data_IF_903682803928
#
_entry.id   IF_903682803928
#
_cell.length_a   1.000
_cell.length_b   1.000
_cell.length_c   1.000
_cell.angle_alpha   90.00
_cell.angle_beta   90.00
_cell.angle_gamma   90.00
#
_symmetry.space_group_name_H-M   'P 1'
#
loop_
_entity.id
_entity.type
_entity.pdbx_description
1 polymer ?
#
# COMPACT_ATOMS: atom_id res chain seq x y z
N UNK A 1 27.75 26.14 11.56
CA UNK A 1 27.60 24.64 10.78
C UNK A 1 26.86 25.02 9.70
N UNK A 2 27.16 24.32 8.28
CA UNK A 2 26.23 24.40 7.37
C UNK A 2 25.45 23.58 6.93
N UNK A 3 24.13 23.95 6.87
CA UNK A 3 23.08 22.78 6.90
C UNK A 3 23.05 22.31 4.95
N UNK A 4 23.13 20.87 4.99
CA UNK A 4 23.34 20.02 3.94
C UNK A 4 21.71 20.10 2.92
N UNK A 5 21.86 20.62 1.95
CA UNK A 5 20.62 21.03 0.92
C UNK A 5 19.61 19.81 0.73
N UNK A 6 19.98 18.71 1.24
CA UNK A 6 19.50 17.16 0.93
C UNK A 6 18.06 16.93 1.31
N UNK A 7 17.45 17.83 2.45
CA UNK A 7 16.68 17.45 3.21
C UNK A 7 15.15 17.73 2.84
N UNK A 8 15.22 18.52 1.64
CA UNK A 8 13.81 19.45 1.35
C UNK A 8 13.16 18.81 0.06
N UNK A 9 13.58 17.22 0.01
CA UNK A 9 13.28 16.62 -1.34
C UNK A 9 12.46 15.63 -0.58
N UNK A 10 12.61 14.57 0.60
CA UNK A 10 11.72 13.78 1.39
C UNK A 10 10.51 14.28 1.81
N UNK A 11 10.08 15.64 1.78
CA UNK A 11 9.03 16.03 2.15
C UNK A 11 7.61 15.84 0.92
N UNK A 12 8.26 15.63 0.24
CA UNK A 12 7.14 15.61 -1.81
C UNK A 12 6.33 14.11 -1.16
N UNK A 13 6.73 13.34 -0.36
CA UNK A 13 5.26 11.93 -0.69
C UNK A 13 4.59 12.13 0.47
N UNK A 14 4.76 12.88 1.58
CA UNK A 14 3.77 13.54 2.47
C UNK A 14 2.86 14.20 2.82
N UNK A 15 2.25 14.88 1.44
CA UNK A 15 1.51 15.58 1.32
C UNK A 15 0.33 14.87 1.32
N UNK A 16 -0.82 14.47 2.59
CA UNK A 16 -1.80 14.15 2.00
C UNK A 16 -2.78 15.23 1.52
N UNK A 17 -3.62 14.30 0.43
CA UNK A 17 -4.38 14.78 -0.50
C UNK A 17 -5.41 16.20 0.42
N UNK A 18 -5.46 17.50 -0.28
CA UNK A 18 -5.81 18.03 0.60
C UNK A 18 -7.36 18.51 0.27
N UNK A 19 -7.99 17.54 -0.15
CA UNK A 19 -9.49 16.93 -0.58
C UNK A 19 -9.80 16.58 1.09
N UNK A 20 -8.96 15.79 2.26
CA UNK A 20 -9.37 15.59 3.32
C UNK A 20 -9.08 16.11 4.56
N UNK A 21 -8.22 17.62 4.62
CA UNK A 21 -7.78 18.20 5.24
C UNK A 21 -8.66 19.61 5.72
N UNK A 22 -9.72 19.54 5.10
CA UNK A 22 -10.98 20.30 5.47
C UNK A 22 -12.21 19.46 6.65
N UNK A 23 -12.02 18.09 6.69
CA UNK A 23 -12.43 17.43 7.45
C UNK A 23 -12.05 17.62 8.72
N UNK A 24 -12.64 18.40 9.47
CA UNK A 24 -12.31 18.84 11.29
C UNK A 24 -12.14 17.54 12.47
N UNK A 25 -12.62 16.36 11.78
CA UNK A 25 -12.74 14.98 12.51
C UNK A 25 -11.66 14.03 12.13
N UNK A 26 -11.00 13.44 13.30
CA UNK A 26 -10.60 11.59 12.89
C UNK A 26 -10.88 10.47 12.66
N UNK A 27 -10.58 9.67 12.04
CA UNK A 27 -11.46 8.31 11.52
C UNK A 27 -12.20 7.46 12.75
N UNK A 28 -11.65 7.55 13.27
CA UNK A 28 -12.17 6.44 14.95
C UNK A 28 -12.73 7.61 15.90
N UNK A 29 -13.99 7.43 16.27
CA UNK A 29 -14.76 7.60 17.26
C UNK A 29 -15.24 7.07 18.01
N UNK A 30 -15.38 7.07 19.61
CA UNK A 30 -16.30 6.34 20.79
C UNK A 30 -17.04 7.39 21.25
N UNK A 31 -18.37 6.90 21.26
CA UNK A 31 -19.17 7.92 22.37
C UNK A 31 -18.93 7.37 23.82
N UNK A 32 -18.28 8.54 24.67
CA UNK A 32 -18.31 8.19 25.82
C UNK A 32 -18.75 8.31 26.94
N UNK A 33 -20.15 8.76 26.66
CA UNK A 33 -21.26 9.70 27.38
C UNK A 33 -22.07 8.40 28.47
N UNK A 34 -22.17 7.47 28.20
CA UNK A 34 -22.53 6.30 29.23
C UNK A 34 -21.47 5.63 30.28
N UNK A 35 -20.40 5.71 29.89
CA UNK A 35 -19.09 5.42 30.55
C UNK A 35 -19.22 5.83 32.49
N UNK A 36 -18.90 5.12 33.00
CA UNK A 36 -19.20 5.43 34.15
C UNK A 36 -18.17 6.26 34.81
N UNK A 37 -16.83 6.67 33.96
CA UNK A 37 -16.13 7.84 34.47
C UNK A 37 -16.99 9.16 34.11
N UNK A 38 -17.67 9.27 33.00
CA UNK A 38 -18.57 10.43 32.76
C UNK A 38 -19.89 10.93 33.25
N UNK A 39 -20.63 9.63 33.84
CA UNK A 39 -21.51 9.85 34.85
C UNK A 39 -21.39 10.13 36.35
N UNK A 40 -19.59 9.53 36.79
CA UNK A 40 -19.64 10.22 37.92
C UNK A 40 -20.01 11.54 38.10
N UNK A 41 -20.33 12.02 39.11
CA UNK A 41 -20.53 13.43 39.64
C UNK A 41 -19.53 13.60 40.69
N UNK A 42 -18.42 12.30 41.51
CA UNK A 42 -17.79 13.18 42.01
C UNK A 42 -16.93 13.97 42.04
N UNK A 43 -16.06 14.80 43.15
CA UNK A 43 -15.09 15.71 43.10
C UNK A 43 -13.47 15.00 42.86
N UNK A 44 -13.13 15.72 41.75
CA UNK A 44 -12.00 14.77 41.31
C UNK A 44 -10.50 16.15 42.06
N UNK A 45 -10.45 16.12 43.38
CA UNK A 45 -9.82 16.93 44.45
C UNK A 45 -8.13 15.82 44.45
N UNK A 46 -8.06 14.46 44.26
CA UNK A 46 -7.08 13.82 44.25
C UNK A 46 -5.96 13.52 43.54
N UNK A 47 -4.98 14.54 43.30
CA UNK A 47 -4.17 14.21 42.26
C UNK A 47 -3.10 12.99 42.46
N UNK A 48 -2.75 12.59 41.47
CA UNK A 48 -1.39 11.59 41.00
C UNK A 48 -0.86 12.46 40.12
N UNK A 49 0.49 11.68 40.32
CA UNK A 49 1.55 12.30 39.01
C UNK A 49 2.51 11.19 38.39
N UNK A 50 2.45 11.27 37.02
CA UNK A 50 3.53 10.82 36.22
C UNK A 50 4.13 10.95 35.21
N UNK A 51 5.23 10.68 35.07
CA UNK A 51 5.93 10.96 34.23
C UNK A 51 6.13 10.44 33.21
N UNK A 52 5.78 11.04 31.39
CA UNK A 52 5.20 10.57 30.25
C UNK A 52 6.70 10.77 29.17
N UNK A 53 6.57 9.78 28.57
CA UNK A 53 7.69 10.13 27.32
C UNK A 53 6.78 11.02 25.93
N UNK A 54 7.32 11.91 25.25
CA UNK A 54 6.77 12.34 24.19
C UNK A 54 6.24 11.79 23.53
N UNK A 55 5.96 10.30 23.52
CA UNK A 55 5.19 9.53 22.42
C UNK A 55 4.04 8.68 23.27
N UNK A 56 4.46 8.68 24.77
CA UNK A 56 3.07 8.63 25.40
C UNK A 56 2.48 9.70 25.91
N UNK A 57 2.86 10.90 25.80
CA UNK A 57 2.22 12.00 25.83
C UNK A 57 1.15 11.93 24.43
N UNK A 58 1.72 11.75 23.12
CA UNK A 58 0.91 11.85 22.11
C UNK A 58 -0.23 10.48 21.98
N UNK A 59 -0.18 9.62 22.51
CA UNK A 59 -1.01 8.31 23.07
C UNK A 59 -2.13 9.76 23.48
N UNK A 60 -1.93 10.29 24.65
CA UNK A 60 -2.66 11.03 25.45
C UNK A 60 -3.89 11.48 24.54
N UNK A 61 -2.55 12.50 23.47
CA UNK A 61 -3.79 13.32 23.28
C UNK A 61 -4.47 12.61 21.91
N UNK A 62 -3.74 11.53 21.39
CA UNK A 62 -4.62 10.75 20.51
C UNK A 62 -5.78 9.86 21.56
N UNK A 63 -6.12 9.65 22.71
CA UNK A 63 -6.84 8.88 23.36
C UNK A 63 -8.30 9.98 23.60
N UNK A 64 -7.53 11.19 23.71
CA UNK A 64 -8.80 12.40 23.56
C UNK A 64 -9.51 12.87 22.76
N UNK A 65 -8.75 12.46 21.65
CA UNK A 65 -9.50 12.62 20.50
C UNK A 65 -10.26 11.57 20.13
N UNK A 66 -10.12 10.48 20.14
CA UNK A 66 -10.60 9.15 19.58
C UNK A 66 -12.26 9.15 20.53
N UNK A 67 -12.17 9.21 22.28
CA UNK A 67 -12.69 9.32 23.16
C UNK A 67 -13.96 10.73 22.77
N UNK A 68 -13.50 11.40 22.17
CA UNK A 68 -14.16 13.14 22.11
C UNK A 68 -14.47 13.28 23.27
N UNK A 69 -13.64 13.68 24.21
CA UNK A 69 -13.01 13.69 25.67
C UNK A 69 -12.22 14.59 25.98
N UNK A 70 -12.14 15.74 26.62
CA UNK A 70 -10.88 16.21 27.52
C UNK A 70 -9.71 15.22 28.20
N UNK A 71 -8.78 15.82 28.12
CA UNK A 71 -7.32 14.69 28.57
C UNK A 71 -7.72 14.52 29.85
N UNK A 72 -7.95 15.04 31.29
CA UNK A 72 -8.42 14.17 31.85
C UNK A 72 -9.46 12.81 32.27
N UNK A 73 -10.15 12.93 31.55
CA UNK A 73 -11.11 12.49 31.45
C UNK A 73 -10.79 10.99 30.63
N UNK A 74 -10.21 11.08 29.44
CA UNK A 74 -9.58 10.46 28.69
C UNK A 74 -8.46 9.11 29.59
N UNK A 75 -7.35 10.06 30.86
CA UNK A 75 -7.21 9.18 31.59
C UNK A 75 -7.77 8.60 32.14
N UNK A 76 -8.63 8.85 32.78
CA UNK A 76 -9.96 8.31 34.09
C UNK A 76 -10.23 6.99 33.20
N UNK A 77 -10.89 7.32 32.37
CA UNK A 77 -11.12 5.99 31.42
C UNK A 77 -10.33 5.17 30.83
N UNK A 78 -8.76 5.31 30.61
CA UNK A 78 -8.04 4.36 30.48
C UNK A 78 -7.63 4.02 32.17
N UNK A 79 -7.37 4.68 33.03
CA UNK A 79 -7.91 3.99 34.29
C UNK A 79 -8.76 3.10 34.53
N UNK A 80 -9.83 3.54 34.35
CA UNK A 80 -10.85 2.41 34.94
C UNK A 80 -10.53 1.43 34.05
N UNK A 81 -10.24 1.70 32.73
CA UNK A 81 -10.40 0.08 31.56
C UNK A 81 -8.97 -0.90 32.22
N UNK A 82 -8.48 -0.06 32.64
CA UNK A 82 -7.04 -0.88 33.14
C UNK A 82 -7.69 -1.64 34.50
N UNK A 83 -7.83 -1.33 35.70
CA UNK A 83 -8.60 -1.53 36.75
C UNK A 83 -9.63 -2.82 36.52
N UNK A 84 -9.97 -3.24 35.50
CA UNK A 84 -11.11 -3.88 35.58
C UNK A 84 -10.48 -5.31 34.42
N UNK A 85 -9.49 -4.99 34.23
CA UNK A 85 -8.66 -6.02 33.42
C UNK A 85 -7.10 -5.98 33.73
N UNK A 86 -6.48 -5.91 34.92
CA UNK A 86 -5.11 -5.64 35.11
C UNK A 86 -4.02 -6.61 34.95
N UNK A 87 -4.02 -7.77 34.91
CA UNK A 87 -3.24 -8.83 34.27
C UNK A 87 -3.14 -8.94 33.06
N UNK A 88 -4.50 -8.46 32.32
CA UNK A 88 -4.57 -8.43 30.59
C UNK A 88 -3.56 -7.30 30.16
N UNK A 89 -3.51 -6.28 31.21
CA UNK A 89 -2.84 -4.64 30.90
C UNK A 89 -1.70 -5.30 31.07
N UNK A 90 -0.96 -5.63 32.10
CA UNK A 90 0.38 -6.03 32.29
C UNK A 90 1.08 -6.99 31.71
N UNK A 91 0.12 -8.08 30.85
CA UNK A 91 0.93 -9.28 30.41
C UNK A 91 1.31 -9.04 28.66
N UNK A 92 0.61 -7.44 28.12
CA UNK A 92 0.82 -6.76 27.01
C UNK A 92 1.45 -5.92 27.21
N UNK A 93 1.50 -4.79 28.18
CA UNK A 93 2.25 -3.75 27.93
C UNK A 93 3.06 -3.04 29.09
N UNK A 94 3.15 -4.23 29.97
CA UNK A 94 4.50 -4.00 31.18
C UNK A 94 5.95 -3.70 31.04
N UNK A 95 6.41 -4.33 29.25
CA UNK A 95 7.67 -3.99 29.35
C UNK A 95 7.66 -2.58 28.32
N UNK A 96 7.16 -2.24 28.22
CA UNK A 96 6.50 -0.57 27.84
C UNK A 96 6.70 0.14 28.88
N UNK A 97 5.83 -0.17 30.26
CA UNK A 97 5.49 0.84 31.14
C UNK A 97 6.39 1.11 32.35
N UNK A 98 7.32 0.16 32.39
CA UNK A 98 8.59 -0.13 33.66
C UNK A 98 9.27 1.13 33.11
N UNK A 99 9.59 1.88 34.40
CA UNK A 99 10.58 3.06 34.38
C UNK A 99 11.70 2.79 33.72
N UNK A 100 12.54 1.66 33.61
CA UNK A 100 13.76 1.29 33.28
C UNK A 100 13.34 0.68 31.96
N UNK A 101 12.57 1.04 30.73
CA UNK A 101 11.94 0.08 29.37
C UNK A 101 13.20 1.03 28.57
N UNK A 102 13.19 -0.03 27.71
CA UNK A 102 14.37 0.15 26.79
C UNK A 102 13.40 0.27 25.34
N UNK A 103 12.35 0.48 25.29
CA UNK A 103 11.37 0.15 24.16
C UNK A 103 11.56 1.58 23.36
N UNK A 104 11.50 1.39 22.21
CA UNK A 104 12.01 2.62 21.37
C UNK A 104 10.89 3.89 21.38
N UNK A 105 10.73 4.56 22.22
CA UNK A 105 9.41 5.70 22.20
C UNK A 105 9.21 5.41 23.76
N UNK A 106 8.99 4.66 24.39
CA UNK A 106 8.71 4.37 26.00
C UNK A 106 9.92 4.61 26.64
N UNK A 107 11.06 5.24 26.32
CA UNK A 107 12.29 5.74 27.09
C UNK A 107 12.13 7.27 27.16
N UNK A 108 13.05 8.14 28.04
CA UNK A 108 13.40 9.25 28.10
C UNK A 108 11.90 10.52 28.79
N UNK A 109 11.80 9.52 29.92
CA UNK A 109 10.67 10.29 30.51
C UNK A 109 10.44 11.77 31.53
N UNK A 110 10.89 13.04 30.89
CA UNK A 110 10.41 14.27 31.34
C UNK A 110 9.63 14.94 31.33
N UNK A 111 8.17 14.35 30.35
CA UNK A 111 7.34 15.11 30.66
C UNK A 111 6.18 14.67 32.12
N UNK A 112 6.56 15.49 32.80
CA UNK A 112 4.97 15.76 34.19
C UNK A 112 3.59 15.31 33.28
N UNK A 113 2.81 14.55 33.79
CA UNK A 113 1.61 14.36 33.20
C UNK A 113 0.94 14.40 34.88
N UNK A 114 -0.01 14.92 35.14
CA UNK A 114 -0.66 15.06 36.58
C UNK A 114 -2.48 14.82 36.03
N UNK A 115 -2.93 14.03 37.09
CA UNK A 115 -4.44 13.67 37.01
C UNK A 115 -4.95 13.57 38.35
N UNK A 116 -6.04 14.18 38.11
CA UNK A 116 -7.19 14.30 39.30
C UNK A 116 -8.29 13.61 39.35
N UNK A 117 -8.22 12.88 40.20
CA UNK A 117 -9.37 11.89 40.81
C UNK A 117 -10.46 11.81 41.39
N UNK A 118 -11.47 11.80 41.21
CA UNK A 118 -12.31 11.14 42.74
C UNK A 118 -11.37 10.06 43.86
N UNK A 119 -11.77 10.12 45.24
CA UNK A 119 -10.95 9.17 45.88
C UNK A 119 -11.46 8.10 45.83
N UNK A 120 -12.46 7.18 45.40
CA UNK A 120 -12.24 5.96 45.34
C UNK A 120 -11.56 5.69 43.98
N UNK A 121 -11.80 6.00 42.79
CA UNK A 121 -10.75 5.62 42.00
C UNK A 121 -9.51 5.74 42.19
N UNK A 122 -8.77 7.06 42.99
CA UNK A 122 -7.47 6.91 43.54
C UNK A 122 -7.26 5.64 43.94
N UNK A 123 -7.90 5.12 45.33
CA UNK A 123 -7.36 4.24 46.07
C UNK A 123 -7.50 3.13 46.03
N UNK A 124 -8.92 2.93 44.73
CA UNK A 124 -8.67 1.82 43.47
C UNK A 124 -7.70 1.66 43.02
N UNK A 125 -7.30 2.54 42.00
CA UNK A 125 -5.60 2.84 40.81
C UNK A 125 -4.69 2.36 41.71
N UNK A 126 -4.33 2.94 43.04
CA UNK A 126 -3.40 2.30 44.79
C UNK A 126 -3.33 1.04 44.65
N UNK A 127 -4.30 0.34 45.17
CA UNK A 127 -4.40 -0.96 45.04
C UNK A 127 -4.26 -2.02 43.93
N UNK A 128 -4.83 -1.56 42.61
CA UNK A 128 -4.15 -2.04 41.33
C UNK A 128 -2.73 -2.23 41.43
N UNK A 129 -2.20 -1.04 41.64
CA UNK A 129 -0.97 -0.83 41.46
C UNK A 129 -0.60 -1.84 42.66
N UNK A 130 -0.84 -2.00 43.58
CA UNK A 130 -0.09 -2.79 44.79
C UNK A 130 -0.32 -4.48 44.51
N UNK A 131 -1.57 -4.71 43.91
CA UNK A 131 -1.87 -6.31 43.31
C UNK A 131 -0.59 -6.57 42.12
N UNK A 132 -0.28 -5.43 41.17
CA UNK A 132 0.60 -5.97 40.26
C UNK A 132 2.10 -5.73 40.23
N UNK A 133 2.34 -5.45 41.65
CA UNK A 133 3.95 -5.06 42.12
C UNK A 133 4.24 -3.54 40.99
N UNK A 134 3.63 -2.99 40.89
CA UNK A 134 4.27 -1.66 40.15
C UNK A 134 3.83 -0.88 41.07
N UNK A 135 4.70 0.63 40.54
CA UNK A 135 4.42 1.99 41.13
C UNK A 135 3.57 2.41 40.48
N UNK A 136 2.62 3.30 41.20
CA UNK A 136 1.55 4.41 40.92
C UNK A 136 1.92 5.23 39.26
N UNK A 137 3.22 5.74 38.99
CA UNK A 137 3.87 6.23 38.07
C UNK A 137 3.29 5.20 36.93
N UNK A 138 4.20 4.20 36.78
CA UNK A 138 3.90 2.35 35.94
C UNK A 138 2.44 2.51 35.57
N UNK A 139 1.39 2.21 36.65
CA UNK A 139 0.35 1.92 36.60
C UNK A 139 -0.41 3.26 35.40
N UNK A 140 -0.41 4.66 35.83
CA UNK A 140 -0.69 5.22 34.87
C UNK A 140 -0.64 5.27 33.04
N UNK A 141 1.34 4.84 33.13
CA UNK A 141 1.85 4.37 31.64
C UNK A 141 1.15 3.56 31.47
N UNK A 142 1.23 2.52 32.29
CA UNK A 142 0.70 0.58 31.55
C UNK A 142 -0.90 1.47 30.70
N UNK A 143 -1.74 1.93 31.64
CA UNK A 143 -2.96 2.27 31.27
C UNK A 143 -3.34 3.27 29.88
N UNK A 144 -2.44 4.36 30.03
CA UNK A 144 -2.07 5.14 28.60
C UNK A 144 -1.72 3.97 27.31
N UNK A 145 -0.74 3.53 27.79
CA UNK A 145 -0.39 2.48 26.70
C UNK A 145 -1.36 0.95 25.88
N UNK A 146 -1.88 0.71 26.80
CA UNK A 146 -2.91 -0.78 27.35
C UNK A 146 -4.33 -0.11 26.25
N UNK A 147 -4.30 1.18 26.59
CA UNK A 147 -6.43 1.44 26.00
C UNK A 147 -5.70 1.92 24.43
N UNK A 148 -4.59 2.63 24.57
CA UNK A 148 -3.93 3.29 23.38
C UNK A 148 -3.54 2.07 22.14
N UNK A 149 -3.13 1.46 22.52
CA UNK A 149 -2.74 0.11 21.48
C UNK A 149 -3.90 -0.89 21.32
N UNK A 150 -4.79 -0.70 22.25
CA UNK A 150 -6.08 -1.92 21.93
C UNK A 150 -6.71 -1.35 21.11
N UNK A 151 -7.15 0.34 21.24
CA UNK A 151 -8.28 0.74 20.69
C UNK A 151 -7.67 1.02 18.77
N UNK A 152 -6.14 1.07 18.74
CA UNK A 152 -5.86 0.87 17.24
C UNK A 152 -5.77 -0.23 16.84
N UNK A 153 -5.88 -1.63 17.79
CA UNK A 153 -6.05 -2.95 16.87
C UNK A 153 -7.18 -3.70 17.21
N UNK A 154 -8.13 -2.50 18.33
CA UNK A 154 -9.28 -3.13 18.22
C UNK A 154 -9.49 -3.85 19.40
N UNK A 155 -8.41 -4.49 20.00
CA UNK A 155 -8.11 -6.00 21.06
C UNK A 155 -8.70 -5.13 22.47
N UNK A 156 -9.24 -4.19 22.43
CA UNK A 156 -10.12 -3.78 24.08
C UNK A 156 -11.55 -2.86 23.44
N UNK A 157 -12.32 -3.47 24.06
CA UNK A 157 -14.17 -2.92 23.69
C UNK A 157 -13.96 -2.19 25.29
N UNK A 158 -14.05 -0.83 25.38
CA UNK A 158 -14.67 -0.19 26.41
C UNK A 158 -15.75 -0.38 26.90
N UNK A 159 -15.89 0.12 28.58
CA UNK A 159 -17.03 -0.16 29.26
C UNK A 159 -18.55 0.87 28.52
N UNK A 160 -19.08 0.61 28.19
CA UNK A 160 -20.48 1.35 27.82
C UNK A 160 -20.20 2.30 26.70
N UNK A 161 -19.11 1.88 25.71
CA UNK A 161 -18.79 2.83 24.81
C UNK A 161 -19.62 2.46 23.42
N UNK A 162 -19.93 3.12 22.36
CA UNK A 162 -20.55 2.97 20.74
C UNK A 162 -19.74 3.47 20.17
N UNK A 163 -18.68 2.91 18.90
CA UNK A 163 -18.34 3.24 18.02
C UNK A 163 -19.33 4.41 17.13
N UNK A 164 -18.91 5.51 16.68
CA UNK A 164 -19.72 6.26 16.64
C UNK A 164 -19.22 6.40 14.80
N UNK A 165 -20.18 6.50 14.15
CA UNK A 165 -20.01 5.77 12.72
C UNK A 165 -19.44 7.75 11.62
N UNK A 166 -18.57 7.76 10.99
CA UNK A 166 -18.33 8.35 10.06
C UNK A 166 -19.19 9.17 9.22
N UNK A 167 -19.96 8.79 8.86
CA UNK A 167 -21.59 9.46 8.66
C UNK A 167 -22.29 9.57 9.31
N UNK A 168 -22.75 9.10 10.55
CA UNK A 168 -23.24 10.22 11.59
C UNK A 168 -22.90 11.09 11.83
N UNK A 169 -21.52 11.67 12.56
CA UNK A 169 -20.82 12.38 12.86
C UNK A 169 -21.03 13.69 11.54
N UNK A 170 -20.71 13.04 10.35
CA UNK A 170 -20.85 13.96 9.08
C UNK A 170 -22.07 14.44 9.00
N UNK A 171 -23.38 13.88 8.48
CA UNK A 171 -24.80 14.08 8.76
C UNK A 171 -25.05 15.37 9.86
N UNK A 172 -24.67 15.06 11.09
CA UNK A 172 -24.82 16.04 12.40
C UNK A 172 -24.09 17.61 12.29
N UNK A 173 -22.55 17.07 11.95
CA UNK A 173 -22.20 18.52 11.39
C UNK A 173 -22.35 19.75 10.69
N UNK A 174 -22.67 18.47 9.57
CA UNK A 174 -23.32 19.01 8.13
C UNK A 174 -24.84 19.78 8.80
N UNK A 175 -25.76 19.61 9.93
CA UNK A 175 -26.68 20.12 10.49
C UNK A 175 -26.17 21.12 10.64
N UNK A 176 -25.39 20.90 11.43
CA UNK A 176 -24.66 22.08 12.59
C UNK A 176 -24.23 23.48 12.03
N UNK A 177 -23.47 22.77 10.40
CA UNK A 177 -23.01 24.17 9.94
C UNK A 177 -23.67 24.37 7.97
N UNK A 178 -24.93 24.66 8.82
CA UNK A 178 -25.45 24.88 7.05
C UNK A 178 -24.77 25.70 6.32
N UNK A 179 -23.96 27.35 6.46
CA UNK A 179 -23.51 28.04 5.77
C UNK A 179 -22.09 27.98 5.55
N UNK A 180 -21.46 26.61 6.05
CA UNK A 180 -20.18 26.44 5.80
C UNK A 180 -20.60 26.06 4.07
N UNK A 181 -19.93 26.18 3.04
CA UNK A 181 -19.69 25.56 2.12
C UNK A 181 -18.56 23.87 2.06
N UNK A 182 -20.20 23.18 2.34
CA UNK A 182 -19.68 21.92 1.91
C UNK A 182 -18.84 21.27 0.72
N UNK A 183 -17.38 20.86 1.12
CA UNK A 183 -16.92 20.22 -0.37
C UNK A 183 -18.15 18.95 -0.78
N UNK A 184 -18.95 18.97 -0.07
CA UNK A 184 -19.84 17.70 0.04
C UNK A 184 -20.71 18.11 -1.68
N UNK A 185 -21.33 19.24 -1.31
CA UNK A 185 -21.85 19.88 -2.74
C UNK A 185 -21.34 19.64 -4.25
N UNK A 186 -19.80 20.23 -4.32
CA UNK A 186 -19.26 19.57 -5.08
C UNK A 186 -18.65 18.31 -5.35
N UNK A 187 -19.33 17.41 -4.23
CA UNK A 187 -18.29 16.47 -4.93
C UNK A 187 -19.33 15.37 -5.12
N UNK A 188 -21.41 15.70 -4.51
CA UNK A 188 -22.12 15.11 -5.01
C UNK A 188 -22.41 15.75 -6.64
N UNK A 189 -22.24 16.95 -6.84
CA UNK A 189 -22.04 17.37 -8.50
C UNK A 189 -21.48 16.95 -8.80
N UNK A 190 -20.28 16.22 -8.77
CA UNK A 190 -19.15 15.45 -9.43
C UNK A 190 -19.44 13.79 -9.52
N UNK A 191 -20.39 13.66 -8.62
CA UNK A 191 -20.64 12.01 -8.48
C UNK A 191 -21.86 12.03 -8.89
N UNK A 192 -22.69 12.84 -9.45
CA UNK A 192 -23.74 12.79 -10.21
C UNK A 192 -23.36 13.26 -12.11
N UNK A 193 -22.66 13.93 -11.75
CA UNK A 193 -21.94 13.64 -13.41
C UNK A 193 -21.01 12.68 -13.76
N UNK A 194 -20.59 12.02 -12.73
CA UNK A 194 -20.23 10.38 -13.18
C UNK A 194 -20.59 9.50 -13.11
N UNK A 195 -22.28 9.86 -12.57
CA UNK A 195 -23.25 8.87 -13.03
C UNK A 195 -23.86 8.99 -14.26
N UNK A 196 -24.20 10.01 -14.60
CA UNK A 196 -24.30 10.86 -15.78
C UNK A 196 -23.40 10.48 -16.86
N UNK A 197 -22.43 10.61 -16.56
CA UNK A 197 -21.38 10.15 -17.84
C UNK A 197 -20.68 8.90 -17.84
N UNK A 198 -21.07 7.90 -16.66
CA UNK A 198 -20.90 6.65 -16.94
C UNK A 198 -22.56 5.62 -17.47
N UNK A 199 -23.50 6.57 -17.41
CA UNK A 199 -24.79 6.10 -17.95
C UNK A 199 -24.64 7.35 -19.65
N UNK A 200 -24.01 7.84 -19.79
CA UNK A 200 -23.78 8.10 -21.78
C UNK A 200 -22.87 7.06 -21.72
N UNK A 201 -21.87 6.33 -21.17
CA UNK A 201 -20.83 5.65 -21.76
C UNK A 201 -21.27 3.80 -21.87
N UNK A 202 -22.36 3.75 -21.28
CA UNK A 202 -23.05 2.52 -21.54
C UNK A 202 -24.16 3.04 -22.51
N UNK A 203 -24.76 3.97 -22.43
CA UNK A 203 -25.77 3.81 -23.92
C UNK A 203 -25.10 4.24 -25.20
N UNK A 204 -23.50 4.77 -25.04
CA UNK A 204 -22.58 4.65 -26.23
C UNK A 204 -22.54 2.95 -27.03
N UNK A 205 -21.95 2.47 -26.13
CA UNK A 205 -21.19 0.81 -25.67
C UNK A 205 -22.45 0.14 -26.50
N UNK A 206 -23.50 0.77 -25.67
CA UNK A 206 -25.08 -0.19 -26.30
C UNK A 206 -25.18 0.01 -27.84
N UNK A 207 -25.21 1.30 -28.33
CA UNK A 207 -25.42 1.93 -29.97
C UNK A 207 -23.69 1.54 -30.53
N UNK A 208 -23.00 1.04 -30.23
CA UNK A 208 -21.77 0.89 -30.81
C UNK A 208 -21.29 -0.92 -30.89
N UNK A 209 -22.38 -1.29 -30.01
CA UNK A 209 -22.85 -2.86 -30.30
C UNK A 209 -23.61 -3.36 -31.05
N UNK A 210 -25.11 -2.51 -31.10
CA UNK A 210 -25.90 -2.99 -32.17
C UNK A 210 -25.41 -2.82 -33.72
N UNK A 211 -24.70 -1.54 -33.76
CA UNK A 211 -24.36 -1.44 -34.85
C UNK A 211 -23.19 -2.33 -35.25
N UNK A 212 -22.16 -3.08 -34.59
CA UNK A 212 -21.20 -4.14 -34.58
C UNK A 212 -21.95 -5.43 -35.23
N UNK A 213 -23.45 -5.67 -33.80
CA UNK A 213 -24.12 -6.99 -34.48
C UNK A 213 -24.30 -7.06 -35.65
N UNK A 214 -24.93 -5.90 -36.02
CA UNK A 214 -25.97 -5.37 -37.34
C UNK A 214 -24.86 -6.08 -38.65
N UNK A 215 -23.42 -5.52 -38.32
CA UNK A 215 -22.41 -5.39 -39.13
C UNK A 215 -21.94 -6.99 -39.59
N UNK A 216 -22.04 -7.83 -37.95
CA UNK A 216 -21.94 -9.00 -38.20
C UNK A 216 -23.09 -9.88 -38.35
N UNK A 217 -24.30 -9.58 -38.51
CA UNK A 217 -25.47 -9.62 -39.36
C UNK A 217 -25.14 -9.78 -40.86
N UNK A 218 -25.01 -8.83 -41.48
CA UNK A 218 -24.82 -8.15 -42.50
C UNK A 218 -23.84 -9.08 -43.27
N UNK A 219 -22.41 -9.38 -42.66
CA UNK A 219 -21.38 -10.23 -43.27
C UNK A 219 -21.97 -11.90 -42.94
N UNK A 220 -22.60 -12.28 -42.10
CA UNK A 220 -22.96 -13.60 -42.25
C UNK A 220 -24.01 -14.06 -43.66
N UNK A 221 -24.71 -13.31 -43.99
CA UNK A 221 -25.46 -13.26 -45.21
C UNK A 221 -24.94 -13.50 -46.31
N UNK A 222 -23.71 -12.55 -46.51
CA UNK A 222 -22.48 -12.69 -47.10
C UNK A 222 -21.91 -13.86 -47.21
N UNK A 223 -21.46 -14.86 -46.08
CA UNK A 223 -20.56 -15.63 -45.53
C UNK A 223 -21.32 -17.00 -45.18
N UNK A 224 -22.50 -17.47 -46.10
CA UNK A 224 -23.35 -18.70 -45.31
C UNK A 224 -22.46 -19.96 -44.87
N UNK A 225 -22.47 -20.47 -44.01
CA UNK A 225 -21.51 -21.61 -43.66
C UNK A 225 -20.56 -21.18 -41.99
N UNK A 226 -20.40 -19.19 -41.90
CA UNK A 226 -19.66 -19.30 -40.90
C UNK A 226 -20.60 -18.98 -39.71
N UNK A 227 -19.55 -19.49 -38.52
CA UNK A 227 -19.97 -19.17 -37.25
C UNK A 227 -20.15 -17.91 -36.65
N UNK A 228 -21.00 -17.23 -36.19
CA UNK A 228 -21.23 -15.65 -34.82
C UNK A 228 -19.58 -15.68 -34.96
N UNK A 229 -19.11 -15.94 -34.10
CA UNK A 229 -17.85 -16.09 -33.15
C UNK A 229 -17.06 -15.68 -34.87
N UNK A 230 -16.86 -16.56 -35.84
CA UNK A 230 -15.95 -16.35 -36.48
C UNK A 230 -15.95 -15.50 -37.56
N UNK A 231 -16.91 -14.84 -37.46
CA UNK A 231 -17.67 -13.33 -38.49
C UNK A 231 -17.19 -12.43 -37.83
N UNK A 232 -17.41 -12.58 -36.40
CA UNK A 232 -16.87 -11.85 -34.97
C UNK A 232 -15.62 -10.88 -35.83
N UNK A 233 -14.34 -12.05 -35.49
CA UNK A 233 -13.18 -12.06 -35.08
C UNK A 233 -12.90 -11.98 -36.51
N UNK A 234 -13.04 -11.97 -37.87
CA UNK A 234 -12.73 -11.49 -39.06
C UNK A 234 -13.42 -10.17 -39.26
N UNK A 235 -14.21 -10.13 -38.94
CA UNK A 235 -14.67 -8.14 -39.15
C UNK A 235 -13.98 -7.27 -37.97
N UNK A 236 -13.40 -8.16 -37.19
CA UNK A 236 -13.15 -7.59 -35.11
C UNK A 236 -11.66 -7.20 -35.70
N UNK A 237 -10.91 -7.53 -36.59
CA UNK A 237 -9.19 -7.49 -37.27
C UNK A 237 -8.95 -6.62 -36.05
N UNK A 238 -8.15 -6.99 -34.93
CA UNK A 238 -6.81 -6.57 -34.14
C UNK A 238 -6.77 -6.90 -32.67
N UNK A 239 -7.07 -7.54 -32.10
CA UNK A 239 -6.89 -8.30 -31.00
C UNK A 239 -7.22 -9.57 -30.90
N UNK A 240 -6.33 -10.90 -30.67
CA UNK A 240 -4.91 -11.01 -30.44
C UNK A 240 -4.53 -12.46 -30.84
N UNK A 241 -3.57 -11.73 -32.52
CA UNK A 241 -3.34 -12.84 -33.00
C UNK A 241 -2.42 -14.15 -32.06
N UNK A 242 -1.94 -13.40 -31.29
CA UNK A 242 -1.00 -14.50 -30.29
C UNK A 242 -1.99 -15.09 -29.54
N UNK A 243 -3.03 -14.91 -28.72
CA UNK A 243 -4.09 -15.58 -28.07
C UNK A 243 -4.70 -16.55 -28.85
N UNK A 244 -5.28 -16.11 -30.01
CA UNK A 244 -5.82 -16.82 -30.56
C UNK A 244 -4.94 -18.40 -31.16
N UNK A 245 -3.79 -17.79 -31.57
CA UNK A 245 -2.32 -19.28 -31.81
C UNK A 245 -2.19 -19.72 -30.81
N UNK A 246 -2.28 -19.29 -29.31
CA UNK A 246 -1.95 -19.98 -28.26
C UNK A 246 -3.14 -20.85 -27.83
N UNK A 247 -4.40 -20.68 -28.24
CA UNK A 247 -5.07 -21.22 -27.58
C UNK A 247 -5.58 -22.75 -28.85
N UNK A 248 -4.82 -22.08 -29.87
CA UNK A 248 -4.88 -23.56 -31.20
C UNK A 248 -3.42 -24.05 -31.14
N UNK A 249 -2.97 -23.59 -30.19
CA UNK A 249 -1.36 -24.72 -29.28
C UNK A 249 -1.80 -25.72 -28.33
N UNK A 250 -2.70 -25.09 -27.69
CA UNK A 250 -2.93 -25.86 -25.88
C UNK A 250 -3.79 -26.38 -26.72
N UNK A 251 -4.89 -26.62 -27.92
CA UNK A 251 -6.20 -27.25 -28.32
C UNK A 251 -5.30 -28.59 -29.21
N UNK A 252 -3.95 -28.39 -29.98
CA UNK A 252 -3.82 -29.50 -30.55
C UNK A 252 -2.51 -29.99 -29.38
N UNK A 253 -1.56 -29.81 -28.91
CA UNK A 253 -1.12 -30.09 -27.84
C UNK A 253 -2.18 -31.20 -26.85
N UNK A 254 -3.17 -31.04 -26.55
CA UNK A 254 -4.46 -31.62 -25.80
C UNK A 254 -4.58 -32.90 -26.53
N UNK A 255 -5.14 -32.68 -27.70
CA UNK A 255 -5.26 -33.50 -28.79
C UNK A 255 -4.79 -34.70 -29.20
N UNK A 256 -3.46 -34.21 -29.93
CA UNK A 256 -2.14 -35.24 -29.95
C UNK A 256 -1.38 -35.60 -28.97
N UNK A 257 -1.49 -35.08 -27.41
CA UNK A 257 -0.73 -35.25 -26.35
C UNK A 257 0.93 -35.46 -26.64
N UNK A 258 1.21 -34.17 -27.28
CA UNK A 258 2.24 -34.00 -27.36
C UNK A 258 2.97 -33.57 -26.47
N UNK A 259 4.68 -33.87 -26.44
CA UNK A 259 5.84 -33.69 -25.20
C UNK A 259 5.97 -32.40 -25.58
N UNK A 260 6.76 -31.87 -24.87
CA UNK A 260 7.85 -30.70 -24.95
C UNK A 260 8.28 -30.56 -25.96
N UNK A 261 8.90 -31.09 -26.25
CA UNK A 261 9.92 -31.00 -27.18
C UNK A 261 8.77 -30.96 -28.56
N UNK A 262 7.88 -31.39 -28.93
CA UNK A 262 6.59 -31.33 -29.88
C UNK A 262 6.42 -30.04 -30.00
N UNK A 263 5.94 -29.59 -28.72
CA UNK A 263 5.09 -28.78 -28.71
C UNK A 263 6.13 -27.22 -28.78
N UNK A 264 7.22 -27.01 -28.65
CA UNK A 264 8.20 -26.00 -29.01
C UNK A 264 8.57 -26.65 -30.43
N UNK A 265 8.26 -27.30 -31.41
CA UNK A 265 8.89 -27.80 -32.66
C UNK A 265 7.21 -26.98 -33.44
N UNK A 266 6.13 -27.44 -32.99
CA UNK A 266 5.00 -26.78 -33.67
C UNK A 266 4.76 -25.31 -33.48
N UNK A 267 5.27 -24.71 -32.39
CA UNK A 267 5.38 -23.42 -32.22
C UNK A 267 6.23 -22.39 -33.35
N UNK A 268 7.91 -23.39 -33.06
CA UNK A 268 8.29 -22.51 -34.51
C UNK A 268 7.50 -23.15 -35.88
N UNK A 269 6.98 -23.63 -35.84
CA UNK A 269 6.19 -24.21 -37.20
C UNK A 269 4.99 -23.39 -37.59
N UNK A 270 4.00 -22.81 -36.43
CA UNK A 270 2.78 -21.96 -36.73
C UNK A 270 3.64 -20.88 -36.63
N UNK A 271 4.43 -20.18 -36.04
CA UNK A 271 5.07 -18.42 -35.60
C UNK A 271 5.62 -18.22 -37.29
N UNK A 272 5.26 -19.15 -37.62
CA UNK A 272 6.11 -18.57 -39.45
C UNK A 272 7.18 -18.20 -39.55
N UNK A 273 8.20 -18.67 -38.86
CA UNK A 273 9.51 -19.03 -38.63
C UNK A 273 9.93 -19.97 -40.26
N UNK A 274 10.99 -19.26 -40.84
CA UNK A 274 10.86 -20.23 -42.10
C UNK A 274 12.33 -20.76 -41.77
N UNK A 275 12.11 -22.02 -41.03
CA UNK A 275 12.96 -23.13 -40.29
C UNK A 275 12.62 -24.66 -41.52
N UNK A 276 13.48 -25.13 -41.73
CA UNK A 276 12.92 -26.57 -41.75
C UNK A 276 13.10 -27.63 -40.34
N UNK A 277 12.28 -28.83 -40.97
CA UNK A 277 12.21 -29.43 -39.76
C UNK A 277 13.25 -29.98 -38.98
N UNK A 278 14.45 -30.30 -39.53
CA UNK A 278 15.52 -30.12 -38.54
C UNK A 278 15.91 -29.05 -37.53
N UNK A 279 16.07 -27.91 -38.55
CA UNK A 279 16.55 -26.56 -37.84
C UNK A 279 15.61 -26.31 -36.46
N UNK A 280 14.19 -26.55 -36.98
CA UNK A 280 13.28 -26.04 -35.66
C UNK A 280 13.82 -27.19 -34.51
N UNK A 281 14.16 -28.85 -35.07
CA UNK A 281 14.23 -29.48 -33.94
C UNK A 281 15.29 -29.60 -33.14
N UNK A 282 16.48 -28.91 -34.31
CA UNK A 282 17.81 -28.71 -33.05
C UNK A 282 17.19 -27.03 -32.22
N UNK A 283 16.77 -26.15 -32.68
CA UNK A 283 16.57 -24.73 -31.89
C UNK A 283 15.38 -25.50 -30.72
N UNK A 284 14.75 -26.27 -30.78
CA UNK A 284 13.66 -26.92 -29.48
C UNK A 284 14.79 -27.71 -28.65
N UNK A 285 15.56 -28.07 -28.95
CA UNK A 285 16.63 -29.18 -28.24
C UNK A 285 17.57 -28.33 -27.45
N UNK A 286 18.16 -27.37 -27.96
CA UNK A 286 18.75 -26.33 -27.73
C UNK A 286 18.29 -25.18 -26.25
N UNK A 287 16.71 -25.15 -26.45
CA UNK A 287 15.88 -24.12 -25.72
C UNK A 287 16.07 -24.71 -24.55
N UNK A 288 15.50 -26.32 -24.41
CA UNK A 288 15.11 -27.20 -23.48
C UNK A 288 16.38 -27.36 -22.70
N UNK A 289 17.44 -27.89 -23.52
CA UNK A 289 18.94 -27.70 -22.79
C UNK A 289 19.27 -26.28 -21.68
N UNK A 290 19.02 -25.41 -22.27
CA UNK A 290 19.05 -24.40 -21.50
C UNK A 290 18.03 -24.34 -20.42
N UNK A 291 17.01 -24.25 -20.52
CA UNK A 291 16.07 -24.85 -19.66
C UNK A 291 16.33 -25.18 -18.21
N UNK A 292 16.95 -26.63 -18.57
CA UNK A 292 17.43 -27.57 -17.43
C UNK A 292 18.88 -27.01 -16.81
N UNK A 293 18.62 -26.66 -15.60
CA UNK A 293 19.55 -26.39 -14.68
C UNK A 293 20.54 -26.78 -15.49
N UNK A 294 22.20 -25.53 -15.28
CA UNK A 294 23.09 -25.62 -15.76
C UNK A 294 23.97 -26.82 -15.13
N UNK A 295 24.67 -27.48 -15.08
CA UNK A 295 25.46 -28.51 -14.36
C UNK A 295 26.86 -27.49 -13.45
N UNK A 296 27.15 -28.10 -12.27
CA UNK A 296 28.10 -27.36 -11.43
C UNK A 296 29.25 -26.84 -12.61
N UNK A 297 29.70 -27.88 -13.42
CA UNK A 297 30.70 -28.11 -13.95
C UNK A 297 30.45 -26.47 -15.35
N UNK A 298 28.89 -26.53 -15.56
CA UNK A 298 29.10 -25.08 -16.73
C UNK A 298 29.01 -24.09 -15.91
N UNK A 299 28.64 -24.09 -14.64
CA UNK A 299 28.17 -22.72 -14.09
C UNK A 299 29.73 -22.48 -13.83
N UNK A 300 30.58 -23.44 -13.18
CA UNK A 300 32.42 -22.74 -12.73
C UNK A 300 33.12 -22.29 -14.05
N UNK A 301 32.75 -22.98 -15.08
CA UNK A 301 33.23 -22.19 -16.34
C UNK A 301 33.06 -20.87 -16.67
N UNK A 302 31.86 -20.94 -16.78
CA UNK A 302 31.00 -19.19 -16.33
C UNK A 302 31.54 -18.43 -16.12
N UNK A 303 31.56 -18.59 -14.38
CA UNK A 303 31.87 -17.85 -13.61
C UNK A 303 33.86 -17.55 -14.31
N UNK A 304 34.87 -18.32 -14.44
CA UNK A 304 35.90 -18.20 -14.95
C UNK A 304 35.99 -17.47 -16.24
N UNK A 305 35.40 -17.66 -16.99
CA UNK A 305 34.82 -16.44 -17.96
C UNK A 305 34.23 -15.27 -17.62
N UNK A 306 33.66 -14.97 -17.13
CA UNK A 306 33.14 -13.68 -16.26
C UNK A 306 34.33 -13.08 -15.45
N UNK A 307 35.31 -13.58 -15.04
CA UNK A 307 36.41 -12.79 -14.29
C UNK A 307 37.44 -12.99 -14.84
N UNK A 308 37.47 -13.22 -16.10
CA UNK A 308 38.44 -13.35 -17.05
C UNK A 308 38.32 -12.17 -17.63
N UNK A 309 37.09 -11.88 -18.60
CA UNK A 309 36.65 -10.42 -18.72
C UNK A 309 36.81 -9.63 -17.81
N UNK A 310 36.38 -9.85 -16.76
CA UNK A 310 36.48 -8.34 -15.61
C UNK A 310 37.92 -8.03 -15.98
N UNK A 311 38.48 -9.12 -15.89
CA UNK A 311 40.61 -8.71 -15.60
C UNK A 311 40.88 -8.06 -16.56
N UNK A 312 40.43 -8.40 -17.76
CA UNK A 312 40.44 -7.53 -19.31
C UNK A 312 40.19 -6.18 -19.01
N UNK A 313 39.12 -5.92 -18.83
CA UNK A 313 38.59 -4.79 -18.84
C UNK A 313 39.39 -3.50 -17.67
N UNK A 314 39.78 -4.18 -16.47
CA UNK A 314 40.66 -3.50 -15.76
C UNK A 314 41.88 -3.01 -16.16
N UNK A 315 42.68 -4.01 -16.54
CA UNK A 315 43.92 -3.98 -17.57
C UNK A 315 44.07 -2.79 -18.49
N UNK A 316 42.56 -3.30 -19.46
CA UNK A 316 42.66 -2.11 -20.86
C UNK A 316 41.72 -0.19 -20.09
N UNK A 317 41.25 -0.22 -18.77
CA UNK A 317 40.98 0.92 -17.95
C UNK A 317 42.64 1.23 -17.27
N UNK A 318 43.19 0.42 -16.84
CA UNK A 318 44.93 0.63 -16.35
C UNK A 318 45.56 1.53 -17.28
N UNK A 319 44.95 0.38 -18.67
CA UNK A 319 46.54 0.79 -19.99
C UNK A 319 45.86 2.16 -20.85
N UNK A 320 44.52 2.69 -20.32
CA UNK A 320 43.76 4.12 -20.76
C UNK A 320 43.22 5.17 -20.42
N UNK A 321 44.16 5.75 -18.92
CA UNK A 321 43.78 6.58 -18.30
C UNK A 321 43.04 7.55 -19.34
N UNK A 322 41.63 7.93 -18.79
CA UNK A 322 41.34 9.06 -19.93
C UNK A 322 42.20 10.00 -19.74
N UNK A 323 42.73 11.15 -20.79
CA UNK A 323 43.32 11.52 -20.45
C UNK A 323 42.41 13.76 -20.52
N UNK A 324 42.23 13.79 -19.26
CA UNK A 324 41.50 15.14 -19.43
C UNK A 324 42.42 16.14 -19.78
N UNK A 325 41.71 17.23 -20.24
CA UNK A 325 41.88 18.36 -20.91
C UNK A 325 42.69 18.89 -22.56
N UNK A 326 41.56 19.06 -23.05
CA UNK A 326 41.27 20.10 -24.08
C UNK A 326 40.12 21.01 -24.17
N UNK A 327 40.36 22.12 -23.37
CA UNK A 327 39.01 23.00 -23.93
C UNK A 327 38.84 23.06 -25.83
N UNK A 328 37.64 22.94 -25.86
CA UNK A 328 37.36 22.83 -27.03
C UNK A 328 36.14 24.18 -27.29
N UNK A 329 36.51 25.58 -27.95
CA UNK A 329 35.74 26.30 -28.61
C UNK A 329 34.42 26.07 -28.71
N UNK A 330 33.43 26.80 -28.02
CA UNK A 330 32.30 26.09 -28.84
C UNK A 330 31.97 26.87 -29.80
N UNK A 331 31.05 26.34 -30.77
CA UNK A 331 30.30 27.21 -31.50
C UNK A 331 28.77 26.04 -31.71
N UNK A 332 28.18 27.68 -31.32
CA UNK A 332 26.25 27.16 -31.78
C UNK A 332 25.73 27.18 -30.60
N UNK A 333 25.28 28.27 -30.54
CA UNK A 333 23.40 27.82 -29.84
C UNK A 333 22.50 27.16 -30.12
N UNK A 334 22.26 26.22 -29.52
CA UNK A 334 21.23 25.53 -29.33
C UNK A 334 20.71 25.49 -27.83
N UNK A 335 19.33 25.72 -27.77
CA UNK A 335 18.96 25.36 -26.21
C UNK A 335 18.74 23.63 -26.08
N UNK A 336 20.03 23.18 -25.48
CA UNK A 336 20.09 21.48 -25.19
C UNK A 336 19.52 21.48 -23.63
N UNK A 337 18.18 21.20 -23.26
CA UNK A 337 18.05 20.54 -22.26
C UNK A 337 18.97 20.21 -21.26
N UNK A 338 19.22 20.25 -20.33
CA UNK A 338 20.24 19.96 -18.93
C UNK A 338 20.10 18.69 -19.52
N UNK A 339 21.90 17.85 -19.48
CA UNK A 339 21.94 16.60 -19.40
C UNK A 339 21.44 15.78 -17.94
N UNK A 340 21.33 17.31 -16.79
CA UNK A 340 20.17 16.61 -15.91
C UNK A 340 18.86 16.03 -16.15
N UNK A 341 18.20 17.48 -16.97
CA UNK A 341 16.83 17.49 -17.57
C UNK A 341 16.83 15.47 -17.99
N UNK A 342 17.45 15.35 -19.04
CA UNK A 342 17.68 13.93 -19.78
C UNK A 342 17.52 13.16 -18.54
N UNK A 343 18.47 13.10 -18.04
CA UNK A 343 18.56 12.02 -16.79
C UNK A 343 17.59 12.16 -16.16
N UNK A 344 17.07 13.02 -15.32
CA UNK A 344 15.48 12.92 -15.04
C UNK A 344 14.52 12.07 -15.94
N UNK A 345 14.18 12.34 -16.97
CA UNK A 345 13.37 11.83 -18.07
C UNK A 345 13.55 10.00 -17.94
N UNK A 346 14.59 9.81 -18.35
CA UNK A 346 15.00 8.85 -18.10
C UNK A 346 14.67 7.29 -16.75
N UNK A 347 14.82 8.46 -15.33
CA UNK A 347 14.55 7.91 -14.25
C UNK A 347 13.43 7.83 -14.32
N UNK A 348 12.65 8.43 -14.34
CA UNK A 348 10.67 8.50 -14.78
C UNK A 348 10.66 7.67 -15.72
N UNK A 349 10.79 7.31 -16.36
CA UNK A 349 10.83 6.13 -17.70
C UNK A 349 11.02 4.82 -16.96
N UNK A 350 11.90 4.62 -16.14
CA UNK A 350 12.52 3.45 -15.77
C UNK A 350 11.32 3.11 -14.62
N UNK A 351 11.14 4.32 -13.62
CA UNK A 351 9.71 3.77 -12.82
C UNK A 351 8.96 3.52 -13.02
N UNK A 352 8.33 4.29 -14.48
CA UNK A 352 7.17 3.36 -15.08
C UNK A 352 7.10 2.49 -15.09
N UNK A 353 8.45 1.79 -15.96
CA UNK A 353 8.66 0.59 -16.49
C UNK A 353 8.80 -0.58 -15.21
N UNK A 354 9.11 -0.21 -14.30
CA UNK A 354 9.08 -1.00 -12.94
C UNK A 354 7.70 -1.10 -12.26
N UNK A 355 6.72 -0.17 -12.34
CA UNK A 355 5.78 -0.06 -11.58
C UNK A 355 4.50 -0.80 -13.00
N UNK A 356 4.78 -0.70 -13.83
CA UNK A 356 4.13 -1.56 -15.31
C UNK A 356 4.37 -3.32 -15.17
N UNK A 357 6.10 -3.77 -14.87
CA UNK A 357 5.99 -4.67 -14.75
C UNK A 357 5.42 -5.49 -13.15
N UNK A 358 5.50 -4.49 -12.22
CA UNK A 358 5.07 -4.96 -10.89
C UNK A 358 3.18 -5.14 -10.72
N UNK A 359 2.68 -4.28 -12.04
CA UNK A 359 1.17 -4.66 -12.08
C UNK A 359 0.90 -5.73 -12.77
N UNK A 360 1.64 -6.12 -13.65
CA UNK A 360 1.62 -7.70 -14.19
C UNK A 360 1.66 -8.59 -13.38
N UNK A 361 2.90 -8.72 -12.27
CA UNK A 361 3.54 -9.79 -11.33
C UNK A 361 2.21 -9.69 -10.52
N UNK A 362 1.74 -8.73 -10.17
CA UNK A 362 0.34 -8.67 -9.06
C UNK A 362 -0.93 -9.47 -9.55
N UNK A 363 -1.14 -9.25 -10.82
CA UNK A 363 -2.37 -9.75 -11.72
C UNK A 363 -1.83 -11.78 -11.98
N UNK A 364 -1.01 -11.79 -12.02
CA UNK A 364 -0.54 -13.39 -12.21
C UNK A 364 -0.68 -13.79 -10.55
N UNK A 365 0.07 -13.70 -9.92
CA UNK A 365 -0.05 -14.05 -8.21
C UNK A 365 -1.49 -14.00 -7.69
N UNK A 366 -2.60 -13.47 -8.35
CA UNK A 366 -4.07 -13.72 -8.06
C UNK A 366 -4.44 -14.76 -8.55
N UNK A 367 -3.97 -15.27 -9.38
CA UNK A 367 -4.64 -16.88 -10.03
C UNK A 367 -3.90 -17.92 -9.53
N UNK A 368 -3.20 -17.56 -8.62
CA UNK A 368 -2.34 -18.85 -8.22
C UNK A 368 -3.17 -19.30 -6.99
N UNK A 369 -3.58 -18.35 -6.34
CA UNK A 369 -4.82 -19.07 -5.14
C UNK A 369 -6.16 -19.19 -5.59
N UNK A 370 -6.71 -19.47 -6.60
CA UNK A 370 -8.07 -19.96 -7.16
C UNK A 370 -8.14 -21.38 -7.65
N UNK A 371 -6.78 -22.06 -7.92
CA UNK A 371 -7.16 -23.43 -8.18
C UNK A 371 -6.47 -24.30 -7.43
#
# INVERSE_FOLDING_TARGET
MKTNPTDKNRQKFNKSTSALSNWPFKAARKDVSKHPVMKSKEACSNRMVTMLSQQEEMIVVGLSNHLQCDKREALRIALHELCLAPNAALDKCYVYAKSTSKEQGHTSRDRQGTLSLPKAEKELAQKTAKQLEITDKELIRLAVIWVGLGLKDDSIKLTNTKNVSELEVRRDWSRANPNKKSSIKPLLIAQQKGMEKAEQELDERFIENEIRNKKIREYLKCNPGLSWEAARIELEGGLDELDALEQLISQEVEKESLNKLEEKILRYQLNGWDLTDQEARQAAEIELKEETPLTEEETEQLERELEEMSREEDEYRKKNPAKSNRKIPHPLKYKVRSMDEQLKDIDERREEIIKAQQRRYRIEGFFDDLF
#
